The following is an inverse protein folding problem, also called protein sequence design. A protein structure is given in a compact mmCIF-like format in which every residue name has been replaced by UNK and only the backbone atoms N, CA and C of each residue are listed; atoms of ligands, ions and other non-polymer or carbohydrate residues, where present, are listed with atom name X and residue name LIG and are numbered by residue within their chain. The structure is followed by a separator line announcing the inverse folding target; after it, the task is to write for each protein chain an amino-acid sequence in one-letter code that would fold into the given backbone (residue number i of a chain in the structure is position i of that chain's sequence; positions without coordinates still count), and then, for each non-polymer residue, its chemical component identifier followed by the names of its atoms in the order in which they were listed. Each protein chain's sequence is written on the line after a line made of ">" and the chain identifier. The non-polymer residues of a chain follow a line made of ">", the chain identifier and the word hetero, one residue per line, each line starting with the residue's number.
data_IF_550259680348
#
_entry.id   IF_550259680348
#
_cell.length_a   1.000
_cell.length_b   1.000
_cell.length_c   1.000
_cell.angle_alpha   90.00
_cell.angle_beta   90.00
_cell.angle_gamma   90.00
#
_symmetry.space_group_name_H-M   'P 1'
#
loop_
_entity.id
_entity.type
_entity.pdbx_description
1 polymer ?
#
# COMPACT_ATOMS: atom_id res chain seq x y z
N UNK A 1 -1.10 9.63 6.21
CA UNK A 1 -0.35 9.69 6.59
C UNK A 1 0.64 10.82 5.59
N UNK A 2 0.15 11.40 4.00
CA UNK A 2 0.63 12.28 4.27
C UNK A 2 1.18 13.54 5.05
N UNK A 3 0.26 13.99 6.72
CA UNK A 3 0.97 14.75 7.87
C UNK A 3 2.12 14.55 7.84
N UNK A 4 2.90 13.15 7.49
CA UNK A 4 4.44 13.26 7.99
C UNK A 4 5.01 14.36 6.68
N UNK A 5 4.51 14.36 5.85
CA UNK A 5 5.23 15.71 4.88
C UNK A 5 5.35 16.80 5.78
N UNK A 6 4.30 17.59 6.48
CA UNK A 6 4.69 18.88 7.51
C UNK A 6 5.67 18.71 8.35
N UNK A 7 6.28 17.85 8.78
CA UNK A 7 7.62 17.52 9.74
C UNK A 7 6.85 17.59 11.36
N UNK A 8 5.52 17.98 11.29
CA UNK A 8 5.17 18.22 12.61
C UNK A 8 4.54 16.66 13.11
N UNK A 9 5.16 16.45 14.30
CA UNK A 9 4.71 15.47 15.38
C UNK A 9 3.26 15.00 15.84
N UNK A 10 2.99 16.08 15.75
CA UNK A 10 1.66 16.46 16.96
C UNK A 10 0.32 16.48 16.47
N UNK A 11 0.25 16.40 15.29
CA UNK A 11 -0.56 16.46 13.99
C UNK A 11 -0.25 15.37 13.45
N UNK A 12 0.76 14.52 13.03
CA UNK A 12 0.34 13.06 13.10
C UNK A 12 -0.06 11.96 14.39
N UNK A 13 0.71 12.38 15.48
CA UNK A 13 0.06 11.87 16.58
C UNK A 13 -1.15 12.00 16.61
N UNK A 14 -2.00 13.04 16.81
CA UNK A 14 -2.98 13.28 17.46
C UNK A 14 -4.12 13.07 16.49
N UNK A 15 -3.64 12.57 14.89
CA UNK A 15 -4.84 11.51 14.12
C UNK A 15 -4.32 10.29 14.22
N UNK A 16 -3.01 9.44 14.95
CA UNK A 16 -3.29 8.19 15.64
C UNK A 16 -4.05 8.23 16.56
N UNK A 17 -3.79 8.95 17.18
CA UNK A 17 -4.90 8.91 18.74
C UNK A 17 -6.45 8.86 18.30
N UNK A 18 -6.22 9.88 17.48
CA UNK A 18 -8.15 9.68 17.37
C UNK A 18 -8.52 8.66 16.29
N UNK A 19 -7.78 8.05 15.54
CA UNK A 19 -8.18 6.51 15.16
C UNK A 19 -8.51 5.28 16.33
N UNK A 20 -7.57 5.58 17.17
CA UNK A 20 -7.33 4.47 18.62
C UNK A 20 -8.60 4.86 18.94
N UNK A 21 -9.08 6.11 19.15
CA UNK A 21 -10.32 6.38 19.94
C UNK A 21 -11.45 6.12 19.61
N UNK A 22 -11.59 5.67 18.37
CA UNK A 22 -12.87 5.06 17.74
C UNK A 22 -13.62 3.73 18.31
N UNK A 23 -12.61 3.28 19.23
CA UNK A 23 -12.69 1.57 19.95
C UNK A 23 -13.02 0.66 19.16
N UNK A 24 -14.19 -0.19 19.32
CA UNK A 24 -14.76 -0.88 18.99
C UNK A 24 -15.29 -0.73 17.03
N UNK A 25 -15.59 0.58 17.08
CA UNK A 25 -15.42 0.98 15.70
C UNK A 25 -14.25 0.79 14.81
N UNK A 26 -13.70 1.30 15.46
CA UNK A 26 -11.88 0.80 14.69
C UNK A 26 -12.01 -0.85 14.46
N UNK A 27 -12.10 -1.52 14.97
CA UNK A 27 -12.04 -3.16 15.33
C UNK A 27 -12.57 -3.77 13.88
N UNK A 28 -14.21 -2.84 13.88
CA UNK A 28 -15.00 -3.63 13.01
C UNK A 28 -14.59 -3.36 11.75
N UNK A 29 -14.19 -2.02 11.70
CA UNK A 29 -13.20 -1.69 10.15
C UNK A 29 -12.09 -2.36 10.04
N UNK A 30 -11.54 -2.46 10.81
CA UNK A 30 -10.37 -3.53 10.70
C UNK A 30 -10.59 -5.04 10.02
N UNK A 31 -11.75 -5.84 10.67
CA UNK A 31 -12.27 -7.07 10.62
C UNK A 31 -12.71 -7.02 9.47
N UNK A 32 -13.84 -5.87 8.38
CA UNK A 32 -13.99 -6.04 7.26
C UNK A 32 -13.29 -5.62 6.44
N UNK A 33 -12.00 -5.43 6.34
CA UNK A 33 -10.77 -4.73 5.55
C UNK A 33 -9.99 -6.46 5.64
N UNK A 34 -9.54 -6.94 6.76
CA UNK A 34 -9.02 -8.38 6.46
C UNK A 34 -10.04 -9.77 6.01
N UNK A 35 -10.98 -9.12 5.92
CA UNK A 35 -12.01 -10.02 5.00
C UNK A 35 -11.80 -10.21 4.34
N UNK A 36 -12.21 -8.43 3.11
CA UNK A 36 -12.16 -7.87 2.19
C UNK A 36 -10.90 -8.34 1.35
N UNK A 37 -9.46 -8.44 2.06
CA UNK A 37 -8.29 -8.72 1.53
C UNK A 37 -8.28 -10.60 1.64
N UNK A 38 -8.51 -10.92 2.69
CA UNK A 38 -8.83 -12.44 2.74
C UNK A 38 -9.90 -13.02 1.16
N UNK A 39 -10.65 -12.67 1.26
CA UNK A 39 -11.54 -13.41 0.21
C UNK A 39 -10.86 -12.27 -1.47
N UNK A 40 -10.51 -11.48 -1.42
CA UNK A 40 -9.39 -11.33 -2.47
C UNK A 40 -8.14 -12.19 -3.16
N UNK A 41 -7.65 -12.32 -1.85
CA UNK A 41 -6.38 -13.45 -2.04
C UNK A 41 -7.20 -14.67 -2.35
N UNK A 42 -7.75 -15.00 -1.67
CA UNK A 42 -8.41 -16.52 -2.29
C UNK A 42 -9.01 -16.62 -3.71
N UNK A 43 -10.08 -15.74 -3.76
CA UNK A 43 -10.34 -16.11 -5.28
C UNK A 43 -9.40 -15.53 -6.29
N UNK A 44 -8.31 -14.87 -6.03
CA UNK A 44 -7.18 -14.51 -7.20
C UNK A 44 -6.61 -16.08 -7.30
N UNK A 45 -6.03 -17.00 -5.41
CA UNK A 45 -5.61 -18.00 -6.08
C UNK A 45 -6.47 -19.22 -6.99
N UNK A 46 -7.90 -19.51 -6.53
CA UNK A 46 -8.75 -19.61 -7.17
C UNK A 46 -8.53 -19.35 -8.70
N UNK A 47 -8.56 -18.23 -9.30
CA UNK A 47 -8.73 -18.36 -10.62
C UNK A 47 -6.86 -18.75 -11.21
N UNK A 48 -6.26 -18.35 -10.58
CA UNK A 48 -5.00 -18.92 -10.95
C UNK A 48 -4.64 -20.54 -10.98
N UNK A 49 -5.00 -21.15 -10.06
CA UNK A 49 -5.06 -22.97 -10.28
C UNK A 49 -6.55 -22.86 -11.10
N UNK A 50 -7.53 -22.69 -11.73
CA UNK A 50 -8.44 -22.90 -12.13
C UNK A 50 -7.74 -22.81 -13.59
N UNK A 51 -7.07 -21.71 -14.14
CA UNK A 51 -6.60 -21.63 -15.57
C UNK A 51 -5.75 -22.52 -15.65
N UNK A 52 -4.78 -22.46 -14.73
CA UNK A 52 -3.78 -24.39 -14.84
C UNK A 52 -4.27 -24.91 -14.90
N UNK A 53 -5.19 -25.63 -14.61
CA UNK A 53 -6.11 -27.23 -14.56
C UNK A 53 -6.90 -26.80 -15.90
N UNK A 54 -6.81 -25.65 -16.39
CA UNK A 54 -8.22 -25.77 -17.52
C UNK A 54 -7.07 -25.62 -18.82
N UNK A 55 -5.54 -25.49 -18.18
CA UNK A 55 -4.48 -25.74 -19.23
C UNK A 55 -3.32 -26.15 -19.13
N UNK A 56 -3.61 -27.61 -19.41
CA UNK A 56 -2.50 -28.24 -19.39
C UNK A 56 -1.06 -28.14 -19.75
N UNK A 57 -1.35 -27.48 -21.64
CA UNK A 57 -0.21 -27.18 -22.36
C UNK A 57 -0.18 -25.41 -22.29
N UNK A 58 0.94 -24.78 -22.50
CA UNK A 58 1.15 -23.57 -22.50
C UNK A 58 1.01 -22.75 -24.15
N UNK A 59 1.08 -21.68 -24.36
CA UNK A 59 0.55 -21.23 -25.12
C UNK A 59 1.36 -20.96 -26.40
N UNK A 60 1.54 -21.27 -27.73
CA UNK A 60 3.30 -21.26 -28.17
C UNK A 60 3.70 -20.02 -28.38
N UNK A 61 2.73 -18.80 -28.19
CA UNK A 61 3.03 -17.34 -28.01
C UNK A 61 2.54 -16.96 -27.16
N UNK A 62 3.41 -16.09 -26.46
CA UNK A 62 2.93 -15.49 -25.05
C UNK A 62 2.26 -13.77 -25.57
N UNK A 63 2.66 -13.20 -26.83
CA UNK A 63 2.18 -12.06 -27.32
C UNK A 63 0.32 -11.97 -27.51
N UNK A 64 0.01 -10.76 -26.94
CA UNK A 64 -0.97 -10.44 -26.80
C UNK A 64 -1.37 -9.94 -28.41
N UNK A 65 -2.69 -10.70 -29.10
CA UNK A 65 -3.08 -10.55 -30.14
C UNK A 65 -3.64 -9.19 -30.00
N UNK A 66 -3.77 -8.18 -29.51
CA UNK A 66 -4.29 -6.81 -29.57
C UNK A 66 -5.67 -6.77 -29.14
N UNK A 67 -6.21 -5.21 -29.28
CA UNK A 67 -8.04 -5.44 -29.32
C UNK A 67 -8.29 -4.91 -28.04
N UNK A 68 -9.76 -5.64 -27.50
CA UNK A 68 -10.01 -5.32 -26.35
C UNK A 68 -9.59 -6.14 -25.06
N UNK A 69 -8.89 -6.99 -25.17
CA UNK A 69 -8.37 -7.98 -24.41
C UNK A 69 -6.61 -7.90 -24.16
N UNK A 70 -5.93 -6.17 -24.36
CA UNK A 70 -4.72 -6.68 -23.60
C UNK A 70 -3.79 -6.85 -23.11
N UNK A 71 -3.06 -7.78 -23.38
CA UNK A 71 -2.12 -8.65 -21.70
C UNK A 71 -1.06 -7.15 -21.71
N UNK A 72 -1.47 -6.69 -20.29
CA UNK A 72 -0.72 -5.31 -19.80
C UNK A 72 0.81 -6.31 -19.09
N UNK A 73 1.68 -5.37 -18.63
CA UNK A 73 2.82 -5.66 -17.82
C UNK A 73 2.01 -6.43 -15.99
N UNK A 74 1.06 -5.54 -15.91
CA UNK A 74 0.25 -5.90 -14.41
C UNK A 74 -0.45 -6.59 -14.70
N UNK A 75 -0.99 -7.21 -15.66
CA UNK A 75 -1.86 -8.57 -16.04
C UNK A 75 -0.96 -9.49 -15.84
N UNK A 76 -0.23 -9.29 -16.17
CA UNK A 76 1.15 -10.57 -16.37
C UNK A 76 1.11 -10.94 -15.26
N UNK A 77 2.18 -10.15 -14.46
CA UNK A 77 2.80 -10.32 -13.41
C UNK A 77 1.61 -10.48 -11.72
N UNK A 78 0.28 -10.18 -12.13
CA UNK A 78 -0.60 -9.88 -11.27
C UNK A 78 -0.48 -10.40 -10.23
N UNK A 79 -0.03 -12.12 -9.83
CA UNK A 79 0.24 -12.82 -8.98
C UNK A 79 1.06 -12.57 -7.98
N UNK A 80 2.30 -12.35 -8.32
CA UNK A 80 4.02 -11.84 -7.76
C UNK A 80 3.74 -10.61 -7.50
N UNK A 81 3.02 -10.03 -8.40
CA UNK A 81 2.83 -8.73 -7.26
C UNK A 81 2.03 -8.29 -5.94
N UNK A 82 1.05 -9.23 -6.43
CA UNK A 82 -0.16 -9.88 -5.21
C UNK A 82 0.92 -10.07 -4.08
N UNK A 83 1.50 -11.08 -4.31
CA UNK A 83 2.32 -11.57 -3.32
C UNK A 83 3.02 -10.78 -2.72
N UNK A 84 3.91 -10.07 -3.72
CA UNK A 84 4.85 -8.82 -2.48
C UNK A 84 4.32 -8.19 -1.71
N UNK A 85 2.74 -7.40 -2.60
CA UNK A 85 2.47 -6.06 -2.08
C UNK A 85 1.83 -7.05 -0.18
N UNK A 86 1.00 -8.14 -0.66
CA UNK A 86 0.82 -9.05 0.34
C UNK A 86 1.32 -9.06 2.05
N UNK A 87 3.37 -9.50 1.46
CA UNK A 87 4.00 -9.37 2.00
C UNK A 87 4.51 -8.33 2.88
N UNK A 88 4.26 -7.44 2.09
CA UNK A 88 4.81 -5.67 2.50
C UNK A 88 3.67 -5.85 3.76
N UNK A 89 2.12 -5.43 2.90
CA UNK A 89 1.28 -5.47 4.41
C UNK A 89 1.71 -6.11 5.71
N UNK A 90 1.64 -7.42 5.96
CA UNK A 90 1.88 -8.15 7.13
C UNK A 90 3.21 -7.79 7.83
N UNK A 91 4.19 -7.18 6.93
CA UNK A 91 5.51 -6.65 7.59
C UNK A 91 5.08 -4.58 7.94
N UNK A 92 4.43 -3.89 7.04
CA UNK A 92 3.85 -2.93 7.42
C UNK A 92 3.31 -2.95 8.71
N UNK A 93 2.19 -3.46 9.37
CA UNK A 93 0.93 -4.06 9.96
C UNK A 93 1.78 -4.74 11.20
N UNK A 94 2.44 -5.35 11.43
CA UNK A 94 3.69 -5.80 12.16
C UNK A 94 4.66 -4.69 12.85
N UNK A 95 4.99 -3.63 12.06
CA UNK A 95 5.94 -2.77 12.30
C UNK A 95 5.42 -1.30 12.95
N UNK A 96 3.72 -0.99 12.33
CA UNK A 96 3.80 0.18 13.26
C UNK A 96 2.24 0.17 13.44
N UNK A 97 1.42 -0.78 13.34
CA UNK A 97 -0.03 -1.10 14.51
C UNK A 97 1.15 -1.74 15.29
N UNK A 98 1.51 -2.97 15.40
CA UNK A 98 2.06 -4.23 16.39
C UNK A 98 3.49 -3.86 16.58
N UNK A 99 4.00 -2.63 16.26
CA UNK A 99 5.64 -2.27 16.86
C UNK A 99 5.39 -1.72 18.04
N UNK A 100 6.96 -0.97 18.58
CA UNK A 100 6.85 -0.45 19.88
C UNK A 100 5.88 0.64 20.04
N UNK A 101 5.25 0.66 21.37
CA UNK A 101 4.37 1.45 22.30
C UNK A 101 4.86 2.24 23.16
N UNK A 102 3.23 2.59 23.92
CA UNK A 102 3.86 3.41 25.76
C UNK A 102 4.72 2.25 26.41
N UNK A 103 4.65 1.34 26.69
CA UNK A 103 5.25 0.13 27.41
C UNK A 103 6.59 -0.18 27.35
N UNK A 104 7.48 0.53 25.62
CA UNK A 104 8.61 0.50 24.68
C UNK A 104 9.04 2.01 25.49
N UNK A 105 7.98 2.99 25.84
CA UNK A 105 8.86 3.95 25.84
C UNK A 105 8.29 5.26 24.72
N UNK A 106 7.27 4.71 23.45
CA UNK A 106 7.34 5.36 22.88
C UNK A 106 6.02 6.12 22.72
N UNK A 107 6.41 7.48 23.79
CA UNK A 107 4.92 8.28 24.23
C UNK A 107 5.53 9.53 24.10
N UNK A 108 4.33 10.29 23.37
CA UNK A 108 4.35 12.28 23.52
C UNK A 108 3.25 12.33 24.18
N UNK A 109 3.30 13.95 24.68
CA UNK A 109 2.12 14.44 25.43
C UNK A 109 0.96 15.36 24.31
N UNK A 110 0.23 15.40 23.91
CA UNK A 110 -0.69 15.54 23.47
C UNK A 110 -2.07 16.09 24.33
N UNK A 111 -2.33 17.74 23.92
CA UNK A 111 -3.23 18.23 24.92
C UNK A 111 -3.50 17.93 26.86
N UNK A 112 -2.26 17.59 27.27
CA UNK A 112 -2.11 16.83 28.23
C UNK A 112 -2.36 15.96 28.43
N UNK A 113 -2.98 14.95 27.28
CA UNK A 113 -2.90 13.60 27.47
C UNK A 113 -1.94 12.32 26.76
N UNK A 114 -1.76 11.84 27.95
CA UNK A 114 -0.05 10.98 26.91
C UNK A 114 -0.75 9.99 25.81
N UNK A 115 -0.06 9.73 24.64
CA UNK A 115 -0.50 9.17 23.65
C UNK A 115 0.93 8.80 22.97
N UNK A 116 0.78 7.06 21.83
CA UNK A 116 1.40 6.52 21.61
C UNK A 116 2.31 7.78 20.19
N UNK A 117 3.87 7.50 20.41
CA UNK A 117 4.70 8.40 19.82
C UNK A 117 4.68 8.17 18.56
N UNK A 118 4.05 7.99 17.74
CA UNK A 118 3.82 6.90 16.70
C UNK A 118 4.82 7.74 15.49
N UNK A 119 4.73 9.47 15.20
CA UNK A 119 5.77 9.92 14.29
C UNK A 119 7.13 9.16 14.84
N UNK A 120 7.49 9.37 15.57
CA UNK A 120 9.31 8.68 16.31
C UNK A 120 9.41 7.49 15.69
N UNK A 121 8.41 6.65 15.99
CA UNK A 121 8.41 4.57 15.34
C UNK A 121 9.21 5.23 14.04
N UNK A 122 7.75 6.06 13.04
CA UNK A 122 8.24 6.21 11.61
C UNK A 122 9.26 7.00 11.85
N UNK A 123 9.92 7.75 11.99
CA UNK A 123 11.19 8.35 11.50
C UNK A 123 12.36 7.53 11.67
N UNK A 124 12.21 7.12 12.61
CA UNK A 124 13.39 6.07 13.71
C UNK A 124 13.55 4.75 12.24
N UNK A 125 12.47 4.20 11.81
CA UNK A 125 12.32 3.14 10.85
C UNK A 125 13.16 3.83 9.41
N UNK A 126 12.58 5.01 9.02
CA UNK A 126 13.17 5.59 7.56
C UNK A 126 14.59 6.49 8.07
N UNK A 127 15.15 6.46 9.10
CA UNK A 127 16.81 6.72 9.33
C UNK A 127 17.11 5.19 8.52
N UNK A 128 16.64 4.37 8.34
CA UNK A 128 17.57 3.12 8.06
C UNK A 128 17.29 2.87 6.75
N UNK A 129 18.40 3.32 5.44
CA UNK A 129 18.33 3.49 4.08
C UNK A 129 17.60 1.44 3.49
N UNK A 130 17.92 0.80 4.50
CA UNK A 130 16.93 -0.39 3.95
C UNK A 130 15.80 -0.57 4.16
N UNK A 131 14.92 0.15 5.05
CA UNK A 131 13.65 0.25 5.21
C UNK A 131 12.83 1.45 4.31
N UNK A 132 13.53 2.55 3.62
CA UNK A 132 13.47 3.58 2.88
C UNK A 132 13.14 2.62 1.15
N UNK A 133 14.42 1.53 1.49
CA UNK A 133 14.53 1.12 -0.47
C UNK A 133 13.71 0.10 -0.59
N UNK A 134 12.92 -0.52 0.84
CA UNK A 134 11.70 -1.25 1.20
C UNK A 134 10.61 -1.12 0.50
N UNK A 135 10.56 -0.17 1.24
CA UNK A 135 9.33 0.55 1.07
C UNK A 135 8.68 1.19 -0.13
N UNK A 136 9.67 1.68 -0.96
CA UNK A 136 9.81 2.23 -2.25
C UNK A 136 9.49 1.37 -3.35
N UNK A 137 10.62 0.22 -3.02
CA UNK A 137 9.77 -0.91 -3.97
C UNK A 137 8.95 -1.37 -3.81
N UNK A 138 8.30 -1.86 -2.76
CA UNK A 138 6.66 -2.12 -2.25
C UNK A 138 5.83 -1.09 -2.70
N UNK A 139 5.66 -0.01 -3.14
CA UNK A 139 5.10 1.28 -3.46
C UNK A 139 4.96 1.15 -5.28
N UNK A 140 6.07 1.26 -5.67
CA UNK A 140 6.38 0.81 -7.22
C UNK A 140 5.41 -0.64 -7.55
N UNK A 141 5.75 -1.35 -6.86
CA UNK A 141 4.90 -2.89 -7.24
C UNK A 141 3.53 -2.47 -6.85
N UNK A 142 2.71 -1.66 -6.07
CA UNK A 142 1.67 -1.48 -5.36
C UNK A 142 0.92 -0.47 -6.79
N UNK A 143 1.87 0.17 -7.16
CA UNK A 143 1.69 0.80 -8.45
C UNK A 143 0.79 0.28 -9.68
N UNK A 144 1.90 -1.10 -9.78
CA UNK A 144 1.40 -1.83 -11.14
C UNK A 144 0.69 -2.93 -10.95
N UNK A 145 0.59 -3.38 -9.58
CA UNK A 145 -0.47 -4.50 -9.01
C UNK A 145 -2.09 -3.68 -9.44
N UNK A 146 -2.17 -1.94 -8.66
CA UNK A 146 -3.30 -1.29 -8.81
C UNK A 146 -3.54 -0.77 -10.29
N UNK A 147 -2.65 -0.63 -11.29
CA UNK A 147 -2.87 -0.10 -12.19
C UNK A 147 -3.60 -1.42 -13.50
N UNK A 148 -3.84 -2.29 -12.78
CA UNK A 148 -4.59 -3.17 -13.53
C UNK A 148 -5.78 -3.73 -12.14
N UNK A 149 -5.72 -3.83 -10.99
CA UNK A 149 -6.63 -3.54 -10.24
C UNK A 149 -7.78 -3.20 -10.58
N UNK A 150 -7.87 -1.93 -10.63
CA UNK A 150 -8.81 -0.77 -11.42
C UNK A 150 -9.94 -1.38 -12.54
N UNK A 151 -9.38 -1.58 -13.19
CA UNK A 151 -9.87 -1.56 -14.76
C UNK A 151 -10.70 -2.99 -14.53
N UNK A 152 -9.92 -4.36 -13.91
CA UNK A 152 -10.06 -5.29 -13.85
C UNK A 152 -11.63 -5.46 -13.19
N UNK A 153 -11.26 -4.81 -11.67
CA UNK A 153 -12.58 -4.56 -10.90
C UNK A 153 -14.05 -4.19 -12.14
N UNK A 154 -13.73 -3.29 -12.39
CA UNK A 154 -15.46 -2.72 -13.89
C UNK A 154 -15.33 -3.63 -14.42
N UNK A 155 -14.26 -4.17 -15.08
CA UNK A 155 -14.64 -5.30 -16.07
C UNK A 155 -15.40 -6.64 -15.65
N UNK A 156 -15.33 -7.09 -14.02
CA UNK A 156 -15.75 -8.07 -13.19
C UNK A 156 -17.15 -7.64 -13.17
N UNK A 157 -18.28 -6.31 -12.68
CA UNK A 157 -18.86 -5.89 -12.84
C UNK A 157 -19.19 -5.74 -13.53
N UNK A 158 -19.16 -6.24 -14.89
CA UNK A 158 -19.69 -6.41 -16.35
C UNK A 158 -20.10 -4.62 -17.25
N UNK A 159 -19.09 -3.37 -16.01
CA UNK A 159 -19.06 -1.95 -16.86
C UNK A 159 -17.85 -2.19 -17.95
N UNK A 160 -18.58 -2.72 -19.14
CA UNK A 160 -17.40 -2.70 -20.67
C UNK A 160 -18.79 -1.71 -21.92
N UNK A 161 -18.03 -0.69 -22.03
CA UNK A 161 -18.45 -0.40 -23.31
C UNK A 161 -17.57 0.54 -23.95
N UNK A 162 -17.53 0.33 -25.30
CA UNK A 162 -16.32 0.98 -26.55
C UNK A 162 -16.36 2.47 -26.07
N UNK A 163 -17.12 3.30 -25.45
CA UNK A 163 -16.90 4.54 -25.31
C UNK A 163 -16.07 5.24 -23.75
N UNK A 164 -16.28 4.44 -22.92
CA UNK A 164 -16.21 4.63 -21.56
C UNK A 164 -15.15 3.63 -20.87
N UNK A 165 -14.13 2.92 -21.58
CA UNK A 165 -13.72 1.79 -21.30
C UNK A 165 -12.63 2.48 -21.56
N UNK A 166 -11.99 3.23 -22.23
CA UNK A 166 -10.74 4.52 -22.46
C UNK A 166 -10.34 5.16 -21.41
N UNK A 167 -11.90 5.65 -21.06
CA UNK A 167 -11.42 6.39 -19.99
C UNK A 167 -11.37 6.00 -18.62
N UNK A 168 -12.19 4.36 -18.05
CA UNK A 168 -11.72 3.98 -17.00
C UNK A 168 -10.54 3.47 -16.88
N UNK A 169 -9.78 3.31 -18.38
CA UNK A 169 -8.67 2.86 -18.31
C UNK A 169 -7.29 3.67 -17.92
N UNK A 170 -7.71 5.22 -18.53
CA UNK A 170 -6.58 6.08 -18.36
C UNK A 170 -6.89 6.28 -16.65
N UNK A 171 -8.27 6.57 -15.90
CA UNK A 171 -8.52 6.94 -15.01
C UNK A 171 -7.98 5.83 -13.74
N UNK A 172 -7.91 4.65 -14.09
CA UNK A 172 -7.32 3.87 -12.80
C UNK A 172 -5.95 3.98 -13.16
N UNK A 173 -5.08 4.01 -14.10
CA UNK A 173 -3.64 4.60 -14.12
C UNK A 173 -3.43 5.14 -13.76
N UNK A 174 -3.72 6.52 -13.95
CA UNK A 174 -3.80 8.03 -13.22
C UNK A 174 -3.72 7.61 -11.91
N UNK A 175 -4.88 7.02 -10.93
CA UNK A 175 -5.14 6.94 -9.73
C UNK A 175 -4.23 6.02 -9.18
N UNK A 176 -3.67 4.61 -9.96
CA UNK A 176 -2.38 4.13 -9.39
C UNK A 176 -1.11 4.69 -9.15
N UNK A 177 -0.59 6.32 -10.19
CA UNK A 177 0.23 6.13 -9.80
C UNK A 177 -0.05 7.63 -8.88
N UNK A 178 -1.15 8.22 -8.78
CA UNK A 178 -1.17 9.03 -7.85
C UNK A 178 -1.05 8.31 -6.62
N UNK A 179 -2.09 6.92 -5.81
CA UNK A 179 -1.29 6.34 -4.99
C UNK A 179 -0.01 6.09 -4.51
N UNK A 180 0.55 5.09 -5.63
CA UNK A 180 1.48 4.51 -5.65
C UNK A 180 3.02 5.85 -5.09
N UNK A 181 3.08 7.00 -6.02
CA UNK A 181 3.33 8.42 -5.86
C UNK A 181 3.41 9.19 -4.03
N UNK A 182 2.04 9.11 -4.02
CA UNK A 182 1.92 9.94 -2.61
C UNK A 182 2.37 8.97 -1.03
N UNK A 183 2.23 7.64 -1.48
CA UNK A 183 2.84 6.84 -0.64
C UNK A 183 4.58 6.40 -0.83
N UNK A 184 5.10 6.82 -1.53
CA UNK A 184 6.35 6.81 -2.31
C UNK A 184 7.69 7.88 -1.59
N UNK A 185 6.84 8.92 -1.90
CA UNK A 185 7.47 10.19 -1.61
C UNK A 185 7.70 10.08 -0.39
N UNK A 186 6.80 9.74 0.96
CA UNK A 186 6.75 10.06 2.47
C UNK A 186 8.21 9.32 3.10
N UNK A 187 8.66 8.00 2.63
CA UNK A 187 9.71 7.06 2.94
C UNK A 187 11.10 8.06 2.93
N UNK A 188 10.47 8.69 1.33
CA UNK A 188 12.02 9.24 0.78
C UNK A 188 12.29 10.87 1.76
N UNK A 189 11.28 11.83 1.49
CA UNK A 189 10.96 12.95 2.11
C UNK A 189 11.25 12.92 3.87
N UNK A 190 11.32 11.54 4.54
CA UNK A 190 11.51 11.63 5.58
C UNK A 190 12.73 11.15 6.13
N UNK A 191 13.58 10.57 5.30
CA UNK A 191 15.09 10.20 5.30
C UNK A 191 15.74 11.78 4.58
N UNK A 192 15.50 12.26 3.70
CA UNK A 192 15.84 13.64 3.52
C UNK A 192 15.99 14.56 4.09
N UNK A 193 14.86 14.91 4.51
CA UNK A 193 14.19 16.27 4.82
C UNK A 193 14.38 16.55 6.33
N UNK A 194 13.76 15.43 6.95
CA UNK A 194 13.74 15.30 8.71
C UNK A 194 15.42 14.48 9.25
N UNK A 195 15.86 13.78 8.59
CA UNK A 195 16.97 13.16 9.61
C UNK A 195 18.33 13.69 9.21
N UNK A 196 18.85 14.03 7.80
CA UNK A 196 19.93 15.06 6.98
C UNK A 196 20.40 16.45 8.21
N UNK A 197 18.98 16.93 8.20
CA UNK A 197 19.43 18.25 9.03
C UNK A 197 20.57 17.87 10.53
N UNK A 198 19.59 16.62 11.08
CA UNK A 198 20.32 16.40 12.44
C UNK A 198 21.50 16.29 12.53
N UNK A 199 21.89 15.43 11.22
CA UNK A 199 23.44 14.78 11.14
C UNK A 199 24.63 15.84 10.48
N UNK A 200 24.11 17.25 10.45
CA UNK A 200 25.14 17.80 9.97
C UNK A 200 25.55 19.22 10.93
N UNK A 201 24.05 18.68 12.24
CA UNK A 201 24.82 20.33 13.18
C UNK A 201 25.46 18.73 14.60
N UNK A 202 25.12 17.98 14.94
CA UNK A 202 26.19 16.87 15.58
C UNK A 202 27.82 17.50 15.61
N UNK A 203 28.05 18.21 16.71
CA UNK A 203 29.74 18.20 16.50
C UNK A 203 30.77 17.16 16.17
#
# INVERSE_FOLDING_TARGET
>A
NLQLLSGDADIFNRYGHFLVSLGGLLVLVELFLIACLVIHVVTALQIVWGKRKARPQAYASQKSAGGKSRKSLGSSTMIYTGLLVLVFIVIHVRTFKYGPAEAEGYVTTIDGVEVRDLHRLVVEKFHQIEWVVGYVAAMILLGVHLSHAFWSAFQSLGFYHERYTPVLYSAGRALAVLISLGFLIIPIWIYFYLIRPLVFYMP
#
